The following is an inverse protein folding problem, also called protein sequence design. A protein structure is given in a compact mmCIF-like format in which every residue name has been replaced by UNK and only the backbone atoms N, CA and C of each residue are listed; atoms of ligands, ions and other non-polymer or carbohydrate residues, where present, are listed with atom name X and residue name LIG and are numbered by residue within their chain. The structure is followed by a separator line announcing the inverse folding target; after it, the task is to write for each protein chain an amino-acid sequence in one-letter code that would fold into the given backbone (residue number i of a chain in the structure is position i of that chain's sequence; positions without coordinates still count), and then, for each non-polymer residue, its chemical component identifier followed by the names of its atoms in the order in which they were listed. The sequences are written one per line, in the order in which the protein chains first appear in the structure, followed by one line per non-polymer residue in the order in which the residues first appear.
data_IF_718626251575
#
_entry.id   IF_718626251575
#
_cell.length_a   1.000
_cell.length_b   1.000
_cell.length_c   1.000
_cell.angle_alpha   90.00
_cell.angle_beta   90.00
_cell.angle_gamma   90.00
#
_symmetry.space_group_name_H-M   'P 1'
#
loop_
_entity.id
_entity.type
_entity.pdbx_description
1 polymer ?
#
# COMPACT_ATOMS: atom_id res chain seq x y z
N UNK A 1 -14.14 -16.58 20.64
CA UNK A 1 -13.84 -16.35 19.43
C UNK A 1 -12.39 -16.37 18.88
N UNK A 2 -11.87 -16.93 17.84
CA UNK A 2 -10.35 -16.78 17.00
C UNK A 2 -10.63 -15.47 16.91
N UNK A 3 -8.81 -15.15 17.43
CA UNK A 3 -8.21 -14.04 16.75
C UNK A 3 -7.22 -14.10 16.33
N UNK A 4 -6.79 -13.20 15.30
CA UNK A 4 -5.96 -13.39 14.58
C UNK A 4 -4.92 -12.40 15.10
N UNK A 5 -3.38 -12.69 14.18
CA UNK A 5 -2.29 -11.68 14.91
C UNK A 5 -1.45 -11.48 14.07
N UNK A 6 -0.82 -9.98 13.54
CA UNK A 6 -0.03 -10.19 12.55
C UNK A 6 1.53 -10.36 13.93
N UNK A 7 2.22 -11.13 13.18
CA UNK A 7 3.74 -11.54 14.31
C UNK A 7 4.68 -10.95 14.00
N UNK A 8 4.66 -10.50 12.45
CA UNK A 8 5.93 -9.62 12.00
C UNK A 8 5.35 -9.76 10.71
N UNK A 9 6.35 -8.68 10.21
CA UNK A 9 6.19 -8.50 8.47
C UNK A 9 7.45 -7.44 7.94
N UNK A 10 7.79 -7.20 6.50
CA UNK A 10 8.68 -6.47 5.88
C UNK A 10 8.16 -5.80 5.09
N UNK A 11 9.04 -4.94 4.26
CA UNK A 11 8.90 -4.66 3.13
C UNK A 11 10.56 -4.36 2.43
N UNK A 12 9.91 -4.40 1.19
CA UNK A 12 11.01 -3.83 0.10
C UNK A 12 11.06 -2.04 0.36
N UNK A 13 12.40 -1.36 0.05
CA UNK A 13 12.59 -0.17 -0.40
C UNK A 13 11.79 0.15 -1.13
N UNK A 14 10.80 1.32 -1.38
CA UNK A 14 10.31 1.50 -2.58
C UNK A 14 11.18 2.24 -3.29
N UNK A 15 11.33 1.42 -4.92
CA UNK A 15 11.62 2.26 -5.98
C UNK A 15 10.76 3.17 -6.87
N UNK A 16 11.27 4.24 -7.40
CA UNK A 16 10.63 4.92 -8.58
C UNK A 16 10.52 4.39 -9.81
N UNK A 17 9.45 4.86 -10.56
CA UNK A 17 9.33 4.02 -12.02
C UNK A 17 11.03 4.35 -12.61
N UNK A 18 11.19 3.20 -13.15
CA UNK A 18 12.48 3.13 -13.99
C UNK A 18 13.50 3.26 -13.34
N UNK A 19 13.21 3.57 -11.78
CA UNK A 19 14.34 3.92 -10.61
C UNK A 19 15.45 2.01 -10.54
N UNK A 20 15.77 2.45 -9.18
CA UNK A 20 16.46 0.97 -9.05
C UNK A 20 16.12 -0.24 -8.95
N UNK A 21 14.75 -0.29 -8.96
CA UNK A 21 14.36 -1.41 -8.82
C UNK A 21 13.48 -1.96 -10.42
N UNK A 22 13.68 -1.16 -11.57
CA UNK A 22 13.42 -1.22 -12.33
C UNK A 22 13.33 -2.80 -13.75
N UNK A 23 14.52 -3.42 -12.48
CA UNK A 23 14.87 -4.79 -13.48
C UNK A 23 13.68 -6.01 -12.92
N UNK A 24 13.26 -5.77 -11.59
CA UNK A 24 12.98 -6.69 -10.49
C UNK A 24 10.76 -6.86 -11.16
N UNK A 25 10.81 -7.51 -11.29
CA UNK A 25 8.92 -8.01 -11.01
C UNK A 25 8.33 -7.82 -9.95
N UNK A 26 7.24 -7.56 -10.37
CA UNK A 26 6.06 -7.71 -8.75
C UNK A 26 6.59 -8.84 -7.79
N UNK A 27 6.51 -9.99 -8.31
CA UNK A 27 6.27 -11.68 -7.86
C UNK A 27 8.01 -11.81 -7.41
N UNK A 28 9.18 -10.99 -8.21
CA UNK A 28 10.46 -11.20 -7.36
C UNK A 28 10.60 -10.25 -6.01
N UNK A 29 10.36 -8.88 -5.99
CA UNK A 29 9.94 -7.79 -4.84
C UNK A 29 8.67 -8.76 -3.72
N UNK A 30 8.16 -9.20 -4.54
CA UNK A 30 7.08 -9.92 -3.10
C UNK A 30 7.85 -11.50 -2.65
N UNK A 31 8.88 -12.06 -3.11
CA UNK A 31 9.46 -12.85 -2.75
C UNK A 31 10.26 -12.37 -1.95
N UNK A 32 11.10 -11.44 -1.84
CA UNK A 32 11.70 -10.48 -0.77
C UNK A 32 11.29 -10.38 0.16
N UNK A 33 9.96 -9.66 0.25
CA UNK A 33 9.30 -9.03 1.54
C UNK A 33 8.24 -10.66 1.99
N UNK A 34 8.42 -10.92 1.52
CA UNK A 34 7.96 -12.88 1.69
C UNK A 34 9.03 -13.19 2.78
N UNK A 35 9.66 -13.51 2.55
CA UNK A 35 10.97 -14.17 2.83
C UNK A 35 11.70 -13.40 4.00
N UNK A 36 11.76 -11.66 4.03
CA UNK A 36 11.69 -11.10 4.80
C UNK A 36 11.05 -10.78 6.17
N UNK A 37 9.68 -10.84 5.77
CA UNK A 37 8.35 -11.38 7.06
C UNK A 37 8.51 -12.57 7.99
N UNK A 38 8.98 -13.55 7.40
CA UNK A 38 9.26 -15.34 7.81
C UNK A 38 10.31 -15.24 8.49
N UNK A 39 11.65 -14.50 8.33
CA UNK A 39 12.51 -14.28 8.99
C UNK A 39 12.51 -13.28 10.22
N UNK A 40 11.62 -11.96 10.09
CA UNK A 40 11.35 -11.47 11.16
C UNK A 40 10.61 -12.22 12.23
N UNK A 41 9.60 -12.59 11.75
CA UNK A 41 8.58 -13.66 12.41
C UNK A 41 9.27 -14.59 13.29
N UNK A 42 10.31 -15.17 12.73
CA UNK A 42 11.02 -16.87 12.97
C UNK A 42 10.20 -17.72 13.07
N UNK A 43 9.39 -17.69 11.74
CA UNK A 43 8.49 -18.43 11.19
C UNK A 43 9.08 -19.28 10.08
N UNK A 44 9.35 -20.62 10.30
CA UNK A 44 9.80 -21.14 8.82
C UNK A 44 8.77 -21.71 7.66
N UNK A 45 9.41 -21.60 6.47
CA UNK A 45 8.62 -21.12 5.54
C UNK A 45 7.88 -22.54 5.02
N UNK A 46 7.53 -23.67 5.88
CA UNK A 46 7.24 -25.46 5.95
C UNK A 46 6.30 -24.75 7.03
N UNK A 47 5.47 -23.97 7.69
CA UNK A 47 4.58 -24.21 8.38
C UNK A 47 3.62 -22.40 7.75
N UNK A 48 3.78 -22.40 6.71
CA UNK A 48 2.90 -21.49 5.74
C UNK A 48 1.78 -22.33 5.40
N UNK A 49 0.88 -22.29 5.88
CA UNK A 49 -0.61 -22.85 4.93
C UNK A 49 -1.28 -22.34 4.02
N UNK A 50 -0.70 -21.13 3.60
CA UNK A 50 -1.56 -19.85 2.36
C UNK A 50 -0.80 -18.79 2.27
N UNK A 51 -1.32 -18.53 1.08
CA UNK A 51 -0.55 -16.93 0.60
C UNK A 51 -1.42 -16.48 0.13
N UNK A 52 -2.09 -14.96 0.19
CA UNK A 52 -2.64 -13.92 -0.36
C UNK A 52 -1.73 -12.57 -0.53
N UNK A 53 -1.28 -12.18 -1.76
CA UNK A 53 -0.85 -10.85 -2.71
C UNK A 53 -1.53 -10.05 -3.27
N UNK A 54 -2.03 -8.81 -2.70
CA UNK A 54 -2.20 -8.26 -3.87
C UNK A 54 -1.48 -7.53 -4.73
N UNK A 55 -2.17 -7.65 -6.30
CA UNK A 55 -1.02 -7.02 -7.48
C UNK A 55 -2.18 -6.48 -8.40
N UNK A 56 -1.77 -5.13 -8.96
CA UNK A 56 -3.00 -4.82 -9.94
C UNK A 56 -2.63 -5.26 -11.55
N UNK A 57 -1.56 -4.97 -11.57
CA UNK A 57 -0.61 -4.63 -12.73
C UNK A 57 -0.30 -5.68 -13.54
N UNK A 58 -0.96 -7.05 -13.81
CA UNK A 58 -0.96 -8.32 -13.68
C UNK A 58 -0.57 -8.55 -15.72
N UNK A 59 -0.81 -7.81 -16.58
CA UNK A 59 -0.73 -8.38 -17.67
C UNK A 59 0.99 -8.68 -18.06
N UNK A 60 1.38 -9.26 -18.88
CA UNK A 60 2.83 -9.90 -18.95
C UNK A 60 3.54 -10.21 -17.53
N UNK A 61 2.59 -10.58 -16.08
CA UNK A 61 3.47 -11.02 -14.90
C UNK A 61 3.52 -12.39 -14.88
N UNK A 62 3.32 -12.99 -15.89
CA UNK A 62 3.04 -14.68 -16.07
C UNK A 62 1.70 -15.03 -15.20
N UNK A 63 1.59 -16.74 -14.90
CA UNK A 63 0.65 -17.07 -14.26
C UNK A 63 0.77 -16.61 -12.32
N UNK A 64 -0.26 -16.40 -11.83
CA UNK A 64 -0.07 -16.39 -10.42
C UNK A 64 0.77 -16.11 -9.85
N UNK A 65 1.29 -14.16 -9.89
CA UNK A 65 1.85 -13.39 -9.39
C UNK A 65 2.18 -14.37 -7.78
N UNK A 66 1.40 -14.10 -7.17
CA UNK A 66 1.47 -14.70 -5.78
C UNK A 66 2.06 -15.97 -5.26
N UNK A 67 1.93 -16.64 -6.64
CA UNK A 67 2.26 -17.98 -6.22
C UNK A 67 3.70 -18.30 -6.63
N UNK A 68 4.37 -16.85 -7.58
CA UNK A 68 5.64 -17.21 -7.79
C UNK A 68 6.10 -16.32 -6.61
N UNK A 69 5.72 -15.54 -6.61
CA UNK A 69 6.12 -14.77 -4.98
C UNK A 69 6.41 -15.64 -4.04
N UNK A 70 5.63 -16.61 -3.78
CA UNK A 70 5.58 -17.34 -2.36
C UNK A 70 6.90 -18.52 -2.77
N UNK A 71 6.82 -19.42 -3.85
CA UNK A 71 7.80 -20.21 -4.24
C UNK A 71 9.10 -20.03 -4.16
N UNK A 72 9.48 -18.58 -4.62
CA UNK A 72 10.66 -17.95 -4.85
C UNK A 72 11.36 -17.60 -3.49
N UNK A 73 10.11 -17.33 -2.44
CA UNK A 73 10.75 -17.02 -0.78
C UNK A 73 10.67 -18.29 -0.30
N UNK A 74 11.05 -19.91 -0.61
CA UNK A 74 10.96 -21.22 -0.21
C UNK A 74 9.71 -21.63 0.15
N UNK A 75 8.74 -21.24 0.02
CA UNK A 75 7.62 -21.70 0.78
C UNK A 75 7.14 -22.63 -0.56
N UNK A 76 6.81 -24.17 0.47
CA UNK A 76 6.66 -25.41 -0.45
C UNK A 76 5.15 -25.65 -1.67
N UNK A 77 5.47 -25.87 -2.63
CA UNK A 77 5.08 -26.48 -3.63
C UNK A 77 3.44 -26.78 -3.40
N UNK A 78 3.60 -27.27 -2.53
CA UNK A 78 2.12 -27.56 -1.89
C UNK A 78 1.30 -26.79 -0.72
N UNK A 79 1.90 -25.37 -0.90
CA UNK A 79 1.15 -24.29 -0.38
C UNK A 79 0.50 -23.93 -1.13
N UNK A 80 -0.89 -23.36 -1.21
CA UNK A 80 -1.49 -22.96 -2.17
C UNK A 80 -1.24 -21.18 -2.28
N UNK A 81 -1.38 -20.35 -3.00
CA UNK A 81 -1.41 -19.15 -3.46
C UNK A 81 -2.96 -18.53 -3.60
N UNK A 82 -2.76 -17.03 -3.79
CA UNK A 82 -3.91 -16.24 -4.59
C UNK A 82 -3.51 -14.95 -4.55
N UNK A 83 -3.85 -14.35 -5.82
CA UNK A 83 -3.21 -13.01 -6.46
C UNK A 83 -4.19 -12.32 -6.34
N UNK A 84 -4.35 -11.48 -5.64
CA UNK A 84 -6.08 -10.54 -5.77
C UNK A 84 -5.61 -9.37 -6.17
N UNK A 85 -6.68 -8.45 -6.60
CA UNK A 85 -6.80 -7.30 -7.23
C UNK A 85 -8.32 -6.27 -6.98
N UNK A 86 -7.75 -5.54 -5.93
CA UNK A 86 -8.61 -4.36 -5.28
C UNK A 86 -8.23 -2.98 -5.59
N UNK A 87 -7.56 -2.71 -6.66
CA UNK A 87 -6.64 -1.35 -7.14
C UNK A 87 -5.76 -1.02 -5.61
N UNK A 88 -5.90 -0.42 -5.07
CA UNK A 88 -5.16 0.27 -4.23
C UNK A 88 -4.94 -0.62 -2.82
N UNK A 89 -6.80 -0.88 -2.22
CA UNK A 89 -7.37 -1.72 -1.43
C UNK A 89 -6.49 -3.31 -1.33
N UNK A 90 -5.65 -4.03 -2.31
CA UNK A 90 -5.45 -4.90 -2.81
C UNK A 90 -4.28 -5.56 -1.40
N UNK A 91 -3.67 -4.62 -1.20
CA UNK A 91 -2.43 -5.57 0.30
C UNK A 91 -3.15 -5.22 1.39
N UNK A 92 -4.05 -4.49 1.96
CA UNK A 92 -4.93 -4.33 3.05
C UNK A 92 -5.81 -5.57 3.06
N UNK A 93 -6.79 -5.60 1.89
CA UNK A 93 -7.82 -6.62 2.03
C UNK A 93 -7.17 -8.20 1.77
N UNK A 94 -5.64 -8.01 1.18
CA UNK A 94 -5.16 -9.24 1.62
C UNK A 94 -4.75 -9.93 2.71
N UNK A 95 -4.71 -8.89 3.75
CA UNK A 95 -4.82 -9.29 5.09
C UNK A 95 -5.67 -9.39 6.06
N UNK A 96 -6.79 -8.41 5.37
CA UNK A 96 -8.45 -8.58 6.41
C UNK A 96 -9.19 -9.90 5.68
N UNK A 97 -8.40 -10.86 4.53
CA UNK A 97 -9.01 -11.97 4.14
C UNK A 97 -8.27 -12.62 4.80
N UNK A 98 -7.10 -13.24 5.25
CA UNK A 98 -6.00 -13.95 5.73
C UNK A 98 -6.34 -13.73 7.49
N UNK A 99 -7.03 -12.70 8.02
CA UNK A 99 -7.80 -12.69 9.23
C UNK A 99 -9.63 -13.59 8.93
N UNK A 100 -9.62 -13.12 8.01
CA UNK A 100 -11.26 -14.14 8.63
C UNK A 100 -10.92 -15.43 7.52
N UNK A 101 -10.11 -15.75 6.96
CA UNK A 101 -9.90 -17.10 6.52
C UNK A 101 -9.34 -18.20 8.12
N UNK A 102 -8.40 -17.75 8.72
CA UNK A 102 -7.84 -17.92 10.19
C UNK A 102 -9.28 -17.88 10.98
N UNK A 103 -10.08 -17.04 11.19
CA UNK A 103 -11.72 -16.98 12.25
C UNK A 103 -12.61 -18.03 11.64
N UNK A 104 -12.20 -18.31 10.54
CA UNK A 104 -13.11 -19.31 9.78
C UNK A 104 -12.30 -20.73 10.04
N UNK A 105 -11.56 -21.03 10.78
CA UNK A 105 -10.72 -22.25 10.74
C UNK A 105 -10.25 -22.79 9.61
N UNK A 106 -10.39 -22.40 8.56
CA UNK A 106 -9.68 -22.62 7.29
C UNK A 106 -8.14 -23.16 7.39
N UNK A 107 -7.10 -21.90 8.17
CA UNK A 107 -5.92 -22.08 8.40
C UNK A 107 -5.37 -21.54 9.52
N UNK A 108 -4.07 -21.43 9.83
CA UNK A 108 -3.54 -20.53 11.26
C UNK A 108 -2.35 -20.07 10.76
N UNK A 109 -1.64 -20.37 9.43
CA UNK A 109 -0.68 -19.31 9.38
C UNK A 109 -1.05 -19.50 7.66
N UNK A 110 -0.81 -17.96 8.03
CA UNK A 110 -1.14 -17.30 6.22
C UNK A 110 -0.42 -15.87 6.22
N UNK A 111 0.70 -16.23 4.99
CA UNK A 111 1.73 -14.46 4.10
C UNK A 111 0.32 -14.14 3.63
N UNK A 112 0.23 -12.87 3.87
CA UNK A 112 -0.77 -11.88 3.27
C UNK A 112 0.43 -10.71 3.03
N UNK A 113 0.21 -10.16 2.02
CA UNK A 113 0.73 -8.49 1.85
C UNK A 113 0.25 -8.32 0.43
N UNK A 114 0.88 -7.70 -0.07
CA UNK A 114 0.79 -7.21 -1.88
C UNK A 114 2.53 -6.80 -2.66
N UNK A 115 2.41 -6.75 -3.81
CA UNK A 115 3.23 -6.49 -4.43
C UNK A 115 3.44 -5.70 -6.21
N UNK A 116 3.94 -5.25 -6.00
CA UNK A 116 3.47 -4.30 -7.58
C UNK A 116 5.10 -3.29 -8.02
N UNK A 117 5.15 -3.93 -9.62
CA UNK A 117 6.09 -3.42 -10.47
C UNK A 117 5.33 -2.42 -11.64
N UNK A 118 5.35 -1.21 -11.25
CA UNK A 118 4.44 -0.58 -12.06
C UNK A 118 5.01 0.04 -13.21
N UNK A 119 7.14 -0.22 -12.67
CA UNK A 119 7.54 -0.29 -13.90
C UNK A 119 7.52 -1.12 -15.46
N UNK A 120 7.35 -2.26 -14.59
CA UNK A 120 7.27 -3.58 -16.03
C UNK A 120 5.77 -3.61 -16.32
N UNK A 121 4.84 -2.91 -16.22
CA UNK A 121 3.91 -2.34 -16.80
C UNK A 121 3.95 -2.65 -17.75
N UNK A 122 3.54 -3.33 -19.14
CA UNK A 122 3.41 -3.26 -20.89
C UNK A 122 2.59 -2.63 -21.17
N UNK A 123 2.93 -2.41 -22.33
CA UNK A 123 2.33 -1.52 -23.70
C UNK A 123 1.28 -2.63 -24.05
N UNK A 124 -0.31 -2.65 -24.04
CA UNK A 124 -1.38 -4.08 -24.85
C UNK A 124 -1.30 -3.36 -26.25
N UNK A 125 -1.25 -4.35 -27.04
CA UNK A 125 -1.93 -4.54 -28.28
C UNK A 125 -3.28 -4.58 -28.22
N UNK A 126 -4.59 -4.25 -27.88
CA UNK A 126 -6.14 -4.19 -28.12
C UNK A 126 -6.32 -4.81 -29.60
N UNK A 127 -7.66 -5.59 -29.29
CA UNK A 127 -7.98 -5.80 -30.77
C UNK A 127 -6.93 -7.12 -31.29
N UNK A 128 -5.43 -7.26 -31.41
CA UNK A 128 -4.63 -8.05 -32.22
C UNK A 128 -4.85 -9.14 -32.35
N UNK A 129 -6.26 -10.02 -31.67
CA UNK A 129 -6.85 -11.55 -31.67
C UNK A 129 -7.49 -11.45 -33.15
N UNK A 130 -8.28 -9.87 -33.24
CA UNK A 130 -8.99 -10.22 -33.95
C UNK A 130 -8.26 -9.56 -35.51
N UNK A 131 -7.47 -9.01 -35.75
CA UNK A 131 -6.39 -8.65 -36.93
C UNK A 131 -6.85 -6.76 -36.94
N UNK A 132 -5.92 -6.13 -37.41
CA UNK A 132 -5.74 -4.87 -37.84
C UNK A 132 -5.96 -4.83 -39.74
N UNK A 133 -7.19 -3.94 -39.76
CA UNK A 133 -7.33 -3.42 -41.41
C UNK A 133 -6.04 -2.68 -41.96
N UNK A 134 -6.57 -1.96 -42.31
CA UNK A 134 -5.69 -0.65 -43.18
C UNK A 134 -5.86 0.55 -42.25
N UNK A 135 -4.24 0.96 -41.76
CA UNK A 135 -4.03 1.84 -41.04
C UNK A 135 -3.26 1.93 -39.75
N UNK A 136 -3.00 3.28 -39.03
CA UNK A 136 -2.28 2.90 -37.74
C UNK A 136 -3.23 1.68 -36.62
N UNK A 137 -1.73 1.95 -35.54
CA UNK A 137 -2.69 0.94 -34.36
C UNK A 137 -2.23 1.76 -33.02
N UNK A 138 -2.56 2.31 -32.36
CA UNK A 138 -2.48 3.04 -31.15
C UNK A 138 -2.53 1.38 -30.17
N UNK A 139 -0.89 1.53 -29.39
CA UNK A 139 -1.00 0.58 -28.19
C UNK A 139 -1.12 1.77 -27.02
N UNK A 140 -1.72 0.68 -26.00
CA UNK A 140 -2.21 1.44 -24.70
C UNK A 140 -1.32 1.07 -23.59
N UNK A 141 -0.40 2.08 -22.68
CA UNK A 141 -0.39 1.49 -21.37
C UNK A 141 -1.01 1.22 -20.41
N UNK A 142 -0.41 -0.20 -20.18
CA UNK A 142 -1.38 -0.86 -19.01
C UNK A 142 -1.30 -0.05 -17.43
N UNK A 143 -0.48 0.48 -16.81
CA UNK A 143 -0.53 1.02 -16.34
C UNK A 143 -0.95 2.50 -16.32
N UNK A 144 -1.44 3.09 -17.08
CA UNK A 144 -2.51 4.08 -17.25
C UNK A 144 -3.46 3.27 -17.35
N UNK A 145 -4.02 2.31 -18.20
CA UNK A 145 -5.46 2.21 -18.61
C UNK A 145 -5.91 1.35 -17.58
N UNK A 146 -5.24 0.40 -17.05
CA UNK A 146 -6.17 -0.63 -15.82
C UNK A 146 -5.47 -0.28 -14.12
N UNK A 147 -4.50 0.75 -14.10
CA UNK A 147 -4.10 1.53 -13.18
C UNK A 147 -4.75 2.69 -11.88
N UNK A 148 -4.57 3.63 -13.77
CA UNK A 148 -4.83 4.82 -13.20
C UNK A 148 -5.95 5.77 -13.78
N UNK A 149 -6.79 4.90 -14.48
CA UNK A 149 -7.71 5.55 -15.27
C UNK A 149 -9.35 5.32 -14.66
N UNK A 150 -9.93 6.29 -14.41
CA UNK A 150 -11.23 5.86 -13.90
C UNK A 150 -12.25 5.71 -14.96
N UNK A 151 -12.61 4.29 -15.36
CA UNK A 151 -13.52 4.04 -16.26
C UNK A 151 -15.05 4.34 -16.48
N UNK A 152 -15.62 4.69 -15.01
CA UNK A 152 -16.66 4.93 -14.87
C UNK A 152 -16.82 7.05 -15.64
N UNK A 153 -16.09 7.35 -15.54
CA UNK A 153 -16.30 8.65 -15.91
C UNK A 153 -14.93 9.15 -16.70
N UNK A 154 -14.53 7.95 -17.30
CA UNK A 154 -13.58 7.94 -18.45
C UNK A 154 -12.63 9.17 -18.75
N UNK A 155 -11.56 9.44 -17.23
CA UNK A 155 -10.43 10.29 -16.95
C UNK A 155 -9.73 9.24 -16.28
N UNK A 156 -8.17 10.48 -16.61
CA UNK A 156 -7.18 9.77 -15.26
C UNK A 156 -8.14 9.92 -13.83
N UNK A 157 -7.24 9.34 -12.56
CA UNK A 157 -7.40 9.58 -11.23
C UNK A 157 -7.03 11.15 -10.83
N UNK A 158 -6.54 11.63 -11.42
CA UNK A 158 -5.83 13.07 -10.86
C UNK A 158 -6.97 14.35 -11.49
N UNK A 159 -7.48 14.04 -13.06
CA UNK A 159 -8.62 14.83 -12.49
C UNK A 159 -9.71 14.16 -12.62
N UNK A 160 -9.97 13.26 -12.27
CA UNK A 160 -11.15 12.75 -11.41
C UNK A 160 -11.22 13.41 -9.75
N UNK A 161 -9.57 13.72 -9.28
CA UNK A 161 -9.17 14.15 -7.60
C UNK A 161 -9.60 16.01 -8.09
N UNK A 162 -9.24 16.13 -9.15
CA UNK A 162 -9.46 17.71 -9.38
C UNK A 162 -10.90 18.00 -9.39
N UNK A 163 -12.17 17.52 -10.11
CA UNK A 163 -13.09 17.51 -10.32
C UNK A 163 -13.76 17.38 -8.79
N UNK A 164 -13.31 16.82 -8.00
CA UNK A 164 -13.47 16.11 -6.64
C UNK A 164 -13.42 17.82 -5.87
N UNK A 165 -12.02 18.23 -6.40
CA UNK A 165 -11.71 19.24 -5.07
C UNK A 165 -12.18 20.30 -5.48
N UNK A 166 -13.36 20.48 -6.72
CA UNK A 166 -13.95 21.71 -6.96
C UNK A 166 -15.29 21.89 -6.07
N UNK A 167 -15.47 20.78 -5.39
CA UNK A 167 -16.31 20.52 -4.01
C UNK A 167 -15.97 21.06 -2.86
N UNK A 168 -14.90 20.20 -2.37
CA UNK A 168 -13.73 20.20 -1.66
C UNK A 168 -12.86 21.28 -0.92
N UNK A 169 -12.81 22.35 -1.94
CA UNK A 169 -12.15 23.47 -2.06
C UNK A 169 -10.72 23.67 -1.11
N UNK A 170 -9.83 22.55 -1.32
CA UNK A 170 -8.69 22.35 -0.85
C UNK A 170 -7.81 23.04 -1.86
N UNK A 171 -7.27 24.49 -1.06
CA UNK A 171 -5.92 25.32 -1.99
C UNK A 171 -5.06 24.46 -2.03
N UNK A 172 -4.81 25.18 -3.76
CA UNK A 172 -3.03 24.83 -3.74
C UNK A 172 -2.31 24.56 -2.65
N UNK A 173 -1.81 25.90 -1.69
CA UNK A 173 -0.93 25.71 -0.54
C UNK A 173 -1.02 24.87 0.39
N UNK A 174 -2.77 24.38 0.58
CA UNK A 174 -2.71 23.67 1.68
C UNK A 174 -2.48 22.15 0.84
N UNK A 175 -2.22 21.97 -0.20
CA UNK A 175 -2.37 20.61 -1.03
C UNK A 175 -0.23 20.29 -0.46
N UNK A 176 0.23 21.28 -1.31
CA UNK A 176 1.67 21.61 -1.33
C UNK A 176 2.34 21.45 -0.04
N UNK A 177 1.86 22.32 1.44
CA UNK A 177 2.09 21.88 2.67
C UNK A 177 2.36 20.81 3.17
N UNK A 178 0.95 19.81 3.28
CA UNK A 178 1.20 18.32 3.26
C UNK A 178 1.80 17.63 2.96
N UNK A 179 2.36 18.09 1.42
CA UNK A 179 2.96 16.76 0.77
C UNK A 179 4.84 17.21 1.26
N UNK A 180 4.85 18.75 1.02
CA UNK A 180 6.34 18.90 2.11
C UNK A 180 6.08 18.35 3.37
N UNK A 181 5.03 18.51 4.27
CA UNK A 181 5.44 17.98 5.48
C UNK A 181 5.43 16.25 5.33
N UNK A 182 4.83 15.73 4.61
CA UNK A 182 4.80 13.95 4.22
C UNK A 182 6.84 13.81 3.92
N UNK A 183 7.29 14.65 3.01
CA UNK A 183 8.42 14.60 2.49
C UNK A 183 9.52 14.39 3.88
N UNK A 184 9.29 15.84 4.72
CA UNK A 184 9.68 15.93 6.02
C UNK A 184 9.58 14.76 6.97
N UNK A 185 8.25 14.43 7.43
CA UNK A 185 8.19 13.11 8.16
C UNK A 185 8.77 11.69 7.96
N UNK A 186 8.86 11.90 6.65
CA UNK A 186 9.71 10.22 5.84
C UNK A 186 11.24 10.38 6.16
N UNK A 187 11.89 11.68 5.67
CA UNK A 187 12.85 11.55 6.07
C UNK A 187 13.93 12.03 7.12
N UNK A 188 12.77 12.29 8.36
CA UNK A 188 13.28 12.13 9.50
C UNK A 188 12.61 10.96 10.51
N UNK A 189 11.92 10.27 9.66
CA UNK A 189 11.56 8.90 10.34
C UNK A 189 12.90 7.85 9.45
N UNK A 190 13.55 7.88 8.47
CA UNK A 190 14.58 7.23 7.97
C UNK A 190 16.33 7.80 8.88
N UNK A 191 16.19 8.64 9.67
CA UNK A 191 17.14 9.50 10.04
C UNK A 191 17.10 8.91 11.74
N UNK A 192 15.93 8.87 12.14
CA UNK A 192 16.13 8.26 13.31
C UNK A 192 15.62 6.79 13.25
N UNK A 193 15.54 5.90 12.11
CA UNK A 193 15.95 4.58 12.32
C UNK A 193 13.87 4.10 12.43
N UNK A 194 13.10 4.60 12.46
CA UNK A 194 11.72 3.76 12.11
C UNK A 194 11.49 3.14 11.21
N UNK A 195 12.39 3.19 10.01
CA UNK A 195 11.88 1.95 8.98
C UNK A 195 13.23 0.97 9.13
N UNK A 196 14.24 1.01 10.15
CA UNK A 196 14.98 -0.39 10.02
C UNK A 196 14.10 -1.10 10.14
N UNK A 197 12.49 -1.44 11.03
CA UNK A 197 12.32 -2.49 11.81
C UNK A 197 11.14 -3.16 10.42
N UNK A 198 11.14 -2.37 9.42
CA UNK A 198 10.13 -3.07 8.18
C UNK A 198 10.86 -3.35 7.03
N UNK A 199 11.68 -2.40 6.93
CA UNK A 199 12.73 -2.26 5.69
C UNK A 199 13.64 -3.79 5.26
N UNK A 200 13.43 -4.25 4.30
CA UNK A 200 15.00 -5.52 3.96
C UNK A 200 15.53 -5.00 2.43
N UNK A 201 16.91 -5.04 2.82
CA UNK A 201 17.60 -4.99 1.43
C UNK A 201 17.32 -5.76 0.23
N UNK A 202 17.11 -4.67 -0.73
CA UNK A 202 16.91 -5.43 -1.73
C UNK A 202 18.60 -5.22 -2.87
N UNK A 203 18.82 -6.80 -2.76
CA UNK A 203 20.73 -6.97 -3.82
C UNK A 203 20.32 -6.70 -4.68
N UNK A 204 20.09 -6.22 -5.76
CA UNK A 204 20.53 -5.70 -7.23
C UNK A 204 21.76 -5.98 -7.74
N UNK A 205 21.63 -6.89 -8.80
CA UNK A 205 22.35 -7.68 -9.37
C UNK A 205 23.35 -6.54 -10.60
N UNK A 206 24.41 -6.50 -10.33
CA UNK A 206 25.50 -5.48 -11.35
C UNK A 206 25.99 -6.68 -12.05
N UNK A 207 26.67 -5.86 -13.34
CA UNK A 207 26.95 -6.51 -14.57
C UNK A 207 28.56 -7.13 -14.12
N UNK A 208 29.27 -6.53 -13.15
CA UNK A 208 30.54 -7.28 -12.64
C UNK A 208 30.46 -6.63 -11.44
N UNK A 209 31.24 -6.97 -10.21
CA UNK A 209 31.04 -6.98 -8.71
C UNK A 209 30.30 -7.48 -8.16
N UNK A 210 30.09 -6.85 -6.74
CA UNK A 210 29.35 -7.38 -5.39
C UNK A 210 27.37 -6.86 -5.77
N UNK A 211 26.66 -7.46 -5.60
CA UNK A 211 25.43 -7.04 -6.07
C UNK A 211 25.34 -5.24 -4.86
N UNK A 212 24.82 -4.30 -5.67
CA UNK A 212 24.57 -3.29 -4.60
C UNK A 212 23.29 -3.41 -4.04
N UNK A 213 23.32 -3.24 -2.35
CA UNK A 213 22.11 -2.95 -1.87
C UNK A 213 21.22 -1.83 -1.34
N UNK A 214 20.27 -1.65 -2.45
CA UNK A 214 19.21 -0.84 -2.05
C UNK A 214 18.35 -1.17 -1.04
N UNK A 215 18.11 0.00 0.18
CA UNK A 215 17.98 0.08 1.80
C UNK A 215 17.49 1.38 1.82
N UNK A 216 16.91 2.27 0.86
CA UNK A 216 16.01 3.41 1.32
C UNK A 216 14.74 3.40 0.11
N UNK A 217 13.99 4.12 0.86
CA UNK A 217 12.84 4.62 -0.02
C UNK A 217 13.65 5.32 -1.38
N UNK A 218 13.36 5.38 -2.71
CA UNK A 218 13.94 6.13 -3.47
C UNK A 218 13.63 7.82 -3.73
N UNK A 219 12.03 7.54 -3.52
CA UNK A 219 11.06 8.90 -3.37
C UNK A 219 11.05 10.08 -2.72
N UNK A 220 11.94 9.71 -1.40
CA UNK A 220 12.05 11.05 -0.16
C UNK A 220 13.03 12.14 -0.61
N UNK A 221 12.72 13.36 -0.31
CA UNK A 221 13.11 14.49 -0.74
C UNK A 221 13.49 15.60 0.80
N UNK A 222 14.00 14.86 1.14
CA UNK A 222 14.24 16.01 2.95
C UNK A 222 14.19 17.54 2.44
N UNK A 223 14.39 18.11 1.47
CA UNK A 223 14.61 19.30 1.54
C UNK A 223 13.59 20.15 0.83
N UNK A 224 12.15 19.66 0.52
CA UNK A 224 10.86 19.72 0.01
C UNK A 224 10.29 20.85 0.98
N UNK A 225 9.58 22.17 0.30
CA UNK A 225 9.05 22.44 1.09
C UNK A 225 7.94 23.47 -0.15
N UNK A 226 6.77 23.80 1.18
CA UNK A 226 5.54 24.55 0.31
C UNK A 226 5.89 25.37 -0.83
N UNK A 227 6.72 26.33 -0.62
CA UNK A 227 7.67 27.44 -1.56
C UNK A 227 8.60 26.45 -2.32
N UNK A 228 9.33 25.39 -2.26
CA UNK A 228 9.70 24.95 -3.59
C UNK A 228 8.63 23.98 -4.32
N UNK A 229 7.70 23.65 -4.00
CA UNK A 229 6.11 22.97 -4.78
C UNK A 229 5.60 23.84 -5.54
N UNK A 230 5.04 24.85 -5.33
CA UNK A 230 4.05 26.35 -5.47
C UNK A 230 5.15 26.47 -6.78
N UNK A 231 6.38 26.34 -7.28
CA UNK A 231 6.52 26.85 -8.85
C UNK A 231 6.03 25.71 -9.69
N UNK A 232 5.58 24.30 -9.36
CA UNK A 232 5.17 23.18 -10.22
C UNK A 232 4.03 23.78 -10.82
N UNK A 233 3.92 23.20 -12.22
CA UNK A 233 2.75 23.32 -12.78
C UNK A 233 1.43 21.95 -12.58
N UNK A 234 0.20 22.60 -12.64
CA UNK A 234 -1.01 21.67 -12.63
C UNK A 234 -0.72 20.23 -13.44
N UNK A 235 -1.01 19.00 -12.67
CA UNK A 235 -0.44 18.13 -13.87
C UNK A 235 -2.00 17.60 -14.39
N UNK A 236 -3.09 17.69 -14.42
CA UNK A 236 -4.29 16.85 -14.54
C UNK A 236 -5.25 17.91 -15.14
N UNK A 237 -4.97 19.32 -15.13
CA UNK A 237 -5.89 19.92 -15.37
C UNK A 237 -5.18 22.06 -15.62
N UNK A 238 -5.50 22.04 -16.19
CA UNK A 238 -4.77 23.89 -16.77
C UNK A 238 -4.82 25.13 -15.32
N UNK A 239 -6.09 24.67 -14.98
CA UNK A 239 -6.59 25.68 -13.68
C UNK A 239 -6.58 24.77 -12.69
N UNK A 240 -6.05 23.88 -12.78
CA UNK A 240 -6.09 22.77 -11.45
C UNK A 240 -4.92 23.05 -9.90
N UNK A 241 -5.42 21.99 -9.07
CA UNK A 241 -4.36 22.63 -7.94
C UNK A 241 -3.52 21.59 -7.95
N UNK A 242 -3.70 20.11 -7.88
CA UNK A 242 -2.91 18.70 -8.28
C UNK A 242 -1.60 19.02 -9.22
N UNK A 243 -0.82 18.87 -8.33
CA UNK A 243 0.38 18.96 -9.21
C UNK A 243 1.44 17.04 -8.90
N UNK A 244 1.99 17.29 -9.85
CA UNK A 244 3.35 16.33 -9.24
C UNK A 244 3.82 16.32 -7.93
N UNK A 245 3.87 17.47 -7.53
CA UNK A 245 5.00 17.54 -6.25
C UNK A 245 3.34 17.01 -4.95
N UNK A 246 1.94 17.10 -4.83
CA UNK A 246 1.06 16.73 -4.53
C UNK A 246 0.12 15.50 -4.62
N UNK A 247 0.80 14.80 -5.87
CA UNK A 247 -0.19 13.45 -6.31
C UNK A 247 1.21 11.95 -5.91
N UNK A 248 0.83 11.12 -5.00
CA UNK A 248 1.89 9.98 -4.81
C UNK A 248 2.68 9.51 -6.27
N UNK A 249 4.07 9.27 -5.92
CA UNK A 249 5.13 8.61 -7.36
C UNK A 249 4.34 7.59 -7.24
N UNK A 250 4.66 6.95 -8.57
CA UNK A 250 4.50 5.98 -9.54
C UNK A 250 5.88 5.06 -9.26
N UNK A 251 5.75 4.15 -8.44
CA UNK A 251 6.95 3.40 -7.89
C UNK A 251 6.78 1.66 -8.17
N UNK A 252 7.59 1.30 -7.31
CA UNK A 252 7.97 -0.21 -7.67
C UNK A 252 8.06 -0.99 -6.20
N UNK A 253 7.51 -1.81 -5.48
CA UNK A 253 7.40 -2.33 -4.03
C UNK A 253 6.84 -3.51 -3.77
N UNK A 254 7.42 -4.03 -2.60
CA UNK A 254 6.40 -4.91 -2.11
C UNK A 254 6.53 -4.71 -0.39
N UNK A 255 5.53 -5.66 0.41
CA UNK A 255 5.29 -5.82 1.61
C UNK A 255 4.84 -6.74 1.86
N UNK A 256 4.82 -7.88 2.98
CA UNK A 256 4.31 -9.09 3.12
C UNK A 256 4.22 -8.88 4.98
N UNK A 257 3.06 -9.75 5.65
CA UNK A 257 3.43 -10.21 6.77
C UNK A 257 2.73 -11.09 7.07
N UNK A 258 3.15 -11.43 8.42
CA UNK A 258 2.82 -12.93 8.91
C UNK A 258 1.56 -12.93 9.56
N UNK A 259 0.34 -13.53 9.32
CA UNK A 259 -0.98 -13.29 10.06
C UNK A 259 -0.86 -14.96 10.80
N UNK A 260 -1.29 -14.77 11.94
CA UNK A 260 -0.90 -16.34 12.41
C UNK A 260 -2.78 -16.38 13.36
N UNK A 261 -3.30 -17.35 13.42
CA UNK A 261 -4.07 -17.56 14.68
C UNK A 261 -3.54 -17.26 16.28
N UNK A 262 -4.18 -16.60 16.91
CA UNK A 262 -3.70 -16.43 18.68
C UNK A 262 -3.26 -17.50 19.59
N UNK A 263 -4.28 -18.09 19.46
CA UNK A 263 -3.81 -19.53 19.45
C UNK A 263 -2.45 -20.49 19.50
N UNK A 264 -2.07 -20.19 18.22
CA UNK A 264 -1.35 -20.92 17.36
C UNK A 264 0.61 -20.35 17.66
N UNK A 265 0.16 -19.11 17.75
CA UNK A 265 1.00 -18.69 17.82
C UNK A 265 1.45 -18.38 19.50
N UNK A 266 0.55 -18.19 20.39
CA UNK A 266 1.33 -18.78 21.82
C UNK A 266 1.74 -20.37 22.02
N UNK A 267 1.48 -21.34 21.18
CA UNK A 267 1.51 -22.48 21.18
C UNK A 267 2.92 -22.78 20.55
N UNK A 268 2.80 -22.01 19.65
CA UNK A 268 4.44 -21.84 19.08
C UNK A 268 5.66 -20.97 20.02
N UNK A 269 5.34 -19.96 20.95
CA UNK A 269 6.22 -19.23 21.66
C UNK A 269 6.66 -17.82 21.32
N UNK A 270 5.96 -17.35 20.30
CA UNK A 270 5.88 -16.19 19.22
C UNK A 270 5.71 -15.55 19.91
N UNK A 271 6.13 -13.99 19.77
CA UNK A 271 5.86 -12.61 20.11
C UNK A 271 4.61 -12.08 18.86
N UNK A 272 4.18 -11.10 19.33
CA UNK A 272 3.13 -10.65 18.03
C UNK A 272 3.38 -8.89 18.27
N UNK A 273 3.21 -8.20 17.05
CA UNK A 273 2.75 -6.66 17.01
C UNK A 273 1.63 -6.35 17.51
N UNK A 274 0.99 -6.97 16.33
CA UNK A 274 -0.42 -6.80 17.02
C UNK A 274 -1.40 -7.80 16.89
N UNK A 275 -2.85 -7.17 17.44
CA UNK A 275 -4.04 -8.47 17.05
C UNK A 275 -4.94 -7.63 16.20
N UNK A 276 -5.67 -8.39 15.18
CA UNK A 276 -6.39 -7.69 13.84
C UNK A 276 -7.55 -7.89 14.68
N UNK A 277 -8.66 -6.25 14.14
CA UNK A 277 -9.44 -6.07 14.96
C UNK A 277 -10.50 -6.11 13.89
N UNK A 278 -11.18 -4.99 13.41
CA UNK A 278 -12.32 -4.35 12.84
C UNK A 278 -12.27 -4.29 11.12
N UNK A 279 -12.70 -4.90 10.15
CA UNK A 279 -12.59 -4.40 9.01
C UNK A 279 -13.80 -3.68 8.11
N UNK A 280 -13.53 -2.02 8.05
CA UNK A 280 -14.28 -1.35 7.11
C UNK A 280 -14.24 -1.38 6.13
N UNK A 281 -15.39 -1.59 5.04
CA UNK A 281 -15.37 -1.51 3.43
C UNK A 281 -16.50 -1.21 3.04
N UNK A 282 -15.93 -0.01 2.16
CA UNK A 282 -16.79 1.06 2.25
C UNK A 282 -16.66 1.15 0.61
N UNK A 283 -18.04 1.44 -0.49
CA UNK A 283 -17.99 2.20 -1.89
C UNK A 283 -18.59 3.28 -1.87
N UNK A 284 -19.04 3.89 -3.07
CA UNK A 284 -20.22 5.15 -3.31
C UNK A 284 -20.07 6.14 -2.72
N UNK A 285 -21.19 7.31 -2.85
CA UNK A 285 -22.17 6.97 -3.87
C UNK A 285 -21.62 6.91 -5.22
N UNK A 286 -20.21 7.54 -5.79
CA UNK A 286 -19.63 8.09 -7.24
C UNK A 286 -17.89 7.32 -7.03
N UNK A 287 -17.56 7.22 -8.04
CA UNK A 287 -15.87 6.75 -8.30
C UNK A 287 -14.91 7.48 -7.39
N UNK A 288 -15.14 9.12 -6.65
CA UNK A 288 -14.25 9.63 -5.63
C UNK A 288 -13.87 9.24 -4.82
N UNK A 289 -12.56 9.90 -4.72
CA UNK A 289 -11.81 9.03 -3.51
C UNK A 289 -11.67 9.69 -2.76
N UNK A 290 -11.92 11.32 -2.43
CA UNK A 290 -11.55 11.90 -1.04
C UNK A 290 -12.00 11.55 0.13
N UNK A 291 -12.71 10.85 0.28
CA UNK A 291 -14.08 10.73 1.67
C UNK A 291 -14.12 9.22 2.21
N UNK A 292 -13.70 8.33 1.04
CA UNK A 292 -13.24 6.73 1.05
C UNK A 292 -12.99 6.38 2.15
N UNK A 293 -11.13 6.80 2.84
CA UNK A 293 -10.87 6.71 3.74
C UNK A 293 -10.91 7.00 4.60
N UNK A 294 -12.07 8.35 5.01
CA UNK A 294 -12.68 8.39 6.61
C UNK A 294 -14.07 7.61 6.86
N UNK A 295 -14.96 7.49 5.58
CA UNK A 295 -15.85 6.56 5.37
C UNK A 295 -15.52 5.01 5.80
N UNK A 296 -14.47 4.51 5.48
CA UNK A 296 -14.19 2.86 5.63
C UNK A 296 -13.80 3.07 7.46
N UNK A 297 -13.10 4.23 7.61
CA UNK A 297 -12.32 4.27 9.10
C UNK A 297 -13.78 4.59 10.62
N UNK A 298 -14.74 4.88 9.74
CA UNK A 298 -16.07 5.54 10.58
C UNK A 298 -16.51 3.77 10.57
N UNK A 299 -16.83 3.25 9.53
CA UNK A 299 -17.47 2.08 9.45
C UNK A 299 -16.80 0.60 10.69
N UNK A 300 -15.08 1.19 10.40
CA UNK A 300 -14.07 0.14 11.42
C UNK A 300 -14.48 0.62 12.50
N UNK A 301 -14.17 1.35 13.09
CA UNK A 301 -14.33 1.97 14.66
C UNK A 301 -15.67 1.80 14.61
N UNK A 302 -16.91 1.87 14.65
CA UNK A 302 -18.27 1.30 14.25
C UNK A 302 -18.16 -0.26 14.87
N UNK A 303 -17.69 -1.21 14.47
CA UNK A 303 -17.74 -2.75 13.98
C UNK A 303 -16.66 -2.97 15.12
N UNK A 304 -15.86 -2.36 15.21
CA UNK A 304 -14.79 -2.29 16.64
C UNK A 304 -15.03 -2.13 18.10
N UNK A 305 -16.06 -1.13 18.31
CA UNK A 305 -16.87 -0.25 19.35
C UNK A 305 -16.47 0.63 19.31
N UNK A 306 -15.28 1.41 19.12
CA UNK A 306 -13.98 2.13 19.61
C UNK A 306 -14.77 3.76 19.17
N UNK A 307 -14.28 4.83 19.51
CA UNK A 307 -14.43 6.06 19.53
C UNK A 307 -12.91 6.49 18.75
N UNK A 308 -13.39 7.53 17.68
CA UNK A 308 -12.26 8.10 16.92
C UNK A 308 -11.10 8.64 18.08
N UNK A 309 -11.27 9.16 19.50
CA UNK A 309 -10.37 9.59 19.77
C UNK A 309 -9.59 8.48 20.42
N UNK A 310 -9.85 6.89 20.46
CA UNK A 310 -8.71 5.85 20.97
C UNK A 310 -8.00 5.67 20.23
N UNK A 311 -8.07 5.85 18.86
CA UNK A 311 -6.83 5.41 17.90
C UNK A 311 -5.55 6.17 17.94
N UNK A 312 -4.64 5.39 18.45
CA UNK A 312 -3.58 6.16 18.67
C UNK A 312 -2.29 6.54 17.76
N UNK A 313 -3.21 5.66 16.60
CA UNK A 313 -2.03 5.58 15.12
C UNK A 313 -2.67 5.28 14.15
N UNK A 314 -2.50 6.93 13.32
CA UNK A 314 -3.48 6.96 12.08
C UNK A 314 -2.45 6.55 11.11
N UNK A 315 -3.05 5.98 10.10
CA UNK A 315 -1.86 5.82 8.70
C UNK A 315 -3.42 5.50 7.98
N UNK A 316 -3.55 7.30 6.94
CA UNK A 316 -4.03 7.32 5.60
C UNK A 316 -3.36 7.56 4.61
N UNK A 317 -3.40 6.65 3.80
CA UNK A 317 -2.22 6.41 2.10
C UNK A 317 -2.84 7.56 1.33
N UNK A 318 -1.57 8.19 1.22
CA UNK A 318 -1.83 9.80 0.63
C UNK A 318 -2.24 9.54 -0.99
N UNK A 319 -2.82 8.44 -1.56
CA UNK A 319 -2.73 8.87 -2.79
C UNK A 319 -2.78 9.87 -3.63
N UNK A 320 -2.95 10.98 -3.09
CA UNK A 320 -3.02 12.29 -3.32
C UNK A 320 -3.28 13.26 -2.35
N UNK A 321 -2.71 14.51 -2.08
CA UNK A 321 -2.73 15.07 -0.65
C UNK A 321 -4.48 15.97 -0.44
N UNK A 322 -5.36 15.70 -1.72
CA UNK A 322 -6.73 16.35 -1.42
C UNK A 322 -7.23 15.47 -0.65
N UNK A 323 -6.82 14.06 -0.83
CA UNK A 323 -7.61 12.51 -0.28
C UNK A 323 -6.88 12.90 1.12
N UNK A 324 -5.92 12.67 1.85
CA UNK A 324 -5.40 12.84 2.99
C UNK A 324 -6.21 14.26 3.80
N UNK A 325 -5.98 15.09 2.88
CA UNK A 325 -7.04 16.47 3.87
C UNK A 325 -8.29 16.13 4.08
N UNK A 326 -8.87 15.24 3.03
CA UNK A 326 -10.52 15.65 2.89
C UNK A 326 -10.72 14.60 4.06
N UNK A 327 -10.08 13.62 4.43
CA UNK A 327 -10.29 12.19 5.32
C UNK A 327 -10.00 12.91 6.75
N UNK A 328 -8.68 13.60 7.08
CA UNK A 328 -8.18 14.12 8.34
C UNK A 328 -9.45 15.20 8.90
N UNK A 329 -9.40 16.31 7.60
CA UNK A 329 -10.65 16.95 7.63
C UNK A 329 -12.39 16.21 8.40
N UNK A 330 -12.92 15.72 7.46
CA UNK A 330 -14.33 14.76 8.02
C UNK A 330 -14.28 13.77 9.19
N UNK A 331 -12.87 13.35 9.60
CA UNK A 331 -13.00 12.80 10.63
C UNK A 331 -12.06 13.75 12.59
N UNK A 332 -12.16 14.48 11.75
CA UNK A 332 -12.10 15.77 12.93
C UNK A 332 -11.05 15.46 13.71
N UNK A 333 -9.48 15.20 12.64
CA UNK A 333 -8.68 14.50 12.95
C UNK A 333 -7.70 15.64 13.47
N UNK A 334 -6.73 16.12 14.57
CA UNK A 334 -5.62 16.63 14.76
C UNK A 334 -4.51 15.97 13.26
N UNK A 335 -4.46 17.16 11.81
CA UNK A 335 -3.36 16.33 10.74
C UNK A 335 -1.62 16.44 11.58
N UNK A 336 -1.79 16.41 12.81
CA UNK A 336 -0.45 16.08 13.63
C UNK A 336 0.23 14.79 13.88
N UNK A 337 -1.25 14.01 14.09
CA UNK A 337 -1.28 12.97 14.47
C UNK A 337 -1.76 11.71 13.29
N UNK A 338 -1.81 12.30 11.63
CA UNK A 338 -1.80 11.22 10.63
C UNK A 338 -0.33 11.08 9.88
N UNK A 339 -0.05 10.20 9.52
CA UNK A 339 0.79 9.39 8.44
C UNK A 339 2.37 10.36 9.59
N UNK A 340 2.30 10.40 10.79
CA UNK A 340 3.69 10.83 11.43
C UNK A 340 5.16 10.63 10.87
N UNK A 341 5.53 9.86 10.33
CA UNK A 341 6.20 8.94 9.77
C UNK A 341 6.41 9.22 8.45
N UNK A 342 5.15 10.05 7.43
CA UNK A 342 5.47 10.46 6.44
C UNK A 342 4.50 9.40 5.46
N UNK A 343 4.08 9.62 4.10
CA UNK A 343 3.18 8.76 3.64
C UNK A 343 3.73 8.41 2.20
N UNK A 344 2.51 8.13 1.36
CA UNK A 344 2.56 7.82 -0.22
C UNK A 344 3.30 8.76 -1.32
N UNK A 345 3.05 10.34 -0.68
CA UNK A 345 3.67 11.21 -1.61
C UNK A 345 5.15 11.44 -1.10
N UNK A 346 5.59 11.11 -0.21
CA UNK A 346 7.31 11.16 0.18
C UNK A 346 7.82 9.84 -0.33
N UNK A 347 7.25 8.39 0.16
CA UNK A 347 7.69 7.32 0.25
C UNK A 347 7.17 6.36 -1.27
N UNK A 348 6.23 6.88 -2.32
CA UNK A 348 5.31 5.80 -3.41
C UNK A 348 4.59 5.26 -3.20
N UNK A 349 3.71 4.57 -4.00
CA UNK A 349 2.60 4.30 -3.91
C UNK A 349 2.41 3.33 -4.95
N UNK A 350 3.22 2.21 -4.87
CA UNK A 350 2.98 0.93 -5.23
C UNK A 350 1.49 0.25 -5.18
N UNK A 351 0.94 -0.03 -6.06
CA UNK A 351 -0.70 0.32 -5.96
C UNK A 351 -0.84 -1.03 -5.41
N UNK A 352 -0.59 -2.18 -5.36
CA UNK A 352 -0.81 -3.87 -4.83
C UNK A 352 -0.30 -3.94 -3.84
N UNK A 353 0.89 -2.93 -3.30
CA UNK A 353 1.73 -2.99 -2.30
C UNK A 353 1.37 -2.48 -0.89
N UNK A 354 0.43 -0.71 -1.36
CA UNK A 354 0.40 0.29 -0.36
C UNK A 354 -0.60 -0.20 0.70
N UNK A 355 -1.43 -1.20 1.16
CA UNK A 355 -2.37 -1.25 2.13
C UNK A 355 -1.92 -2.38 2.88
N UNK A 356 -0.93 -3.21 2.36
CA UNK A 356 0.26 -3.89 3.10
C UNK A 356 0.79 -3.22 3.78
N UNK A 357 1.79 -2.05 3.15
CA UNK A 357 2.93 -1.10 3.69
C UNK A 357 2.40 -0.21 4.99
N UNK A 358 1.51 0.22 4.42
CA UNK A 358 0.49 1.07 6.03
C UNK A 358 -0.07 0.11 7.06
N UNK A 359 -0.40 -0.88 7.08
CA UNK A 359 -0.96 -2.24 7.52
C UNK A 359 0.46 -2.39 8.74
N UNK A 360 1.50 -2.61 7.73
CA UNK A 360 2.64 -3.51 8.63
C UNK A 360 2.84 -2.10 9.25
N UNK A 361 3.41 -0.72 8.97
CA UNK A 361 3.64 0.41 9.76
C UNK A 361 3.03 0.47 10.80
N UNK A 362 1.73 0.81 10.78
CA UNK A 362 0.95 0.95 11.61
C UNK A 362 1.04 0.18 13.02
N UNK A 363 1.20 -1.67 13.07
CA UNK A 363 1.30 -2.15 13.50
C UNK A 363 3.01 -2.45 14.50
N UNK A 364 3.34 -1.80 13.49
CA UNK A 364 5.00 -1.16 13.81
C UNK A 364 5.01 -0.39 15.00
N UNK A 365 4.49 0.83 14.95
CA UNK A 365 4.03 1.90 15.32
C UNK A 365 4.10 1.80 16.79
N UNK A 366 2.51 1.21 16.39
CA UNK A 366 1.22 0.46 17.56
C UNK A 366 2.37 -0.21 18.50
N UNK A 367 3.18 -1.16 18.26
CA UNK A 367 4.19 -2.27 19.02
C UNK A 367 5.09 -1.22 19.86
N UNK A 368 5.70 -0.49 19.11
CA UNK A 368 6.55 1.02 19.84
C UNK A 368 5.68 1.42 20.54
N UNK A 369 4.72 1.67 20.82
CA UNK A 369 4.01 2.65 21.73
C UNK A 369 3.51 2.41 23.28
N UNK A 370 3.26 0.54 23.02
CA UNK A 370 3.30 -0.77 23.94
C UNK A 370 1.58 -1.42 23.86
N UNK A 371 0.63 -0.01 23.67
CA UNK A 371 -0.48 -0.86 23.85
C UNK A 371 -1.54 0.24 22.92
N UNK A 372 -3.13 0.08 22.18
CA UNK A 372 -3.52 1.16 22.34
C UNK A 372 -4.24 0.22 20.88
N UNK A 373 -4.55 1.70 20.30
CA UNK A 373 -5.42 1.07 18.25
C UNK A 373 -4.63 1.43 17.64
N UNK A 374 -4.49 1.43 16.19
CA UNK A 374 -3.94 1.87 15.15
C UNK A 374 -4.86 1.50 14.11
N UNK A 375 -5.31 2.17 13.32
CA UNK A 375 -5.54 1.94 11.70
C UNK A 375 -5.15 2.32 10.86
N UNK A 376 -5.25 1.85 9.64
CA UNK A 376 -4.48 1.81 7.92
C UNK A 376 -5.99 1.84 7.49
N UNK A 377 -5.97 2.98 6.64
CA UNK A 377 -6.79 2.89 5.78
C UNK A 377 -6.79 3.54 4.39
N UNK A 378 -6.73 3.18 3.18
CA UNK A 378 -7.19 4.31 1.97
C UNK A 378 -8.42 4.21 0.81
N UNK A 379 -7.89 4.96 0.04
CA UNK A 379 -8.85 4.84 -1.19
C UNK A 379 -8.67 3.77 -2.19
N UNK A 380 -9.56 3.17 -3.17
CA UNK A 380 -8.85 2.77 -3.97
C UNK A 380 -10.08 2.92 -5.25
N UNK A 381 -9.57 3.23 -6.47
CA UNK A 381 -10.43 3.46 -7.51
C UNK A 381 -11.78 2.54 -7.97
N UNK A 382 -12.84 3.53 -8.34
CA UNK A 382 -13.69 2.87 -8.97
C UNK A 382 -14.82 3.11 -6.97
N UNK A 383 -14.55 4.35 -6.28
CA UNK A 383 -14.80 4.96 -5.44
C UNK A 383 -15.03 4.18 -4.17
N UNK A 384 -14.00 3.00 -3.87
CA UNK A 384 -13.98 2.47 -2.99
C UNK A 384 -13.18 2.60 -1.20
N UNK A 385 -13.43 2.36 -0.32
CA UNK A 385 -12.70 2.59 0.92
C UNK A 385 -12.47 1.34 1.13
N UNK A 386 -11.06 1.16 2.01
CA UNK A 386 -10.86 -0.05 3.14
C UNK A 386 -10.22 0.76 4.76
N UNK A 387 -10.53 0.15 5.78
CA UNK A 387 -10.01 0.41 6.86
C UNK A 387 -9.64 -0.90 7.53
N UNK A 388 -8.35 -0.93 8.42
CA UNK A 388 -8.39 -2.24 9.77
C UNK A 388 -7.47 -1.98 10.39
N UNK A 389 -8.76 -1.76 11.77
CA UNK A 389 -8.31 -1.69 13.17
C UNK A 389 -7.53 -2.75 13.25
N UNK A 390 -6.07 -2.45 14.12
CA UNK A 390 -5.21 -3.17 14.88
C UNK A 390 -5.15 -2.62 16.26
N UNK A 391 -4.93 -3.67 16.69
CA UNK A 391 -5.51 -3.82 18.55
C UNK A 391 -3.55 -4.33 18.99
N UNK A 392 -3.53 -3.65 20.22
CA UNK A 392 -2.13 -4.03 21.02
C UNK A 392 -2.40 -4.05 22.45
N UNK A 393 -3.35 -4.89 23.20
CA UNK A 393 -3.82 -4.90 24.83
C UNK A 393 -2.95 -4.20 25.81
#
# INVERSE_FOLDING_TARGET
MTTSVIVAGARTPVGKLMGSLKDFSGSDLGAIAIAGALEKAGVPASAVEYVIMGQVLTAGAGQMPARQAAVSAGIGWDVPALTINKMCLSGIDAIALADQLIRAGEFDVVVAGGQESMTKAPHLLMDSRSGYKYGDVTVVDHMAYDGLHDVFTDQPMGALTEQRNDVDQFTRAQQDELAALSHQRAAAAWKDGVYADEVVPVKIPQRKGDPIEFTEDEGIRANTTAESLAGLKPAFRKDGTITAGSASQISDGAAAVVVMNKAKAEELGLSWLVEIGAHGVVAGPDSTLQSQPANAIKKAIAKEGISIDQLDVIEINEAFSAVALASTKELGLDPAKVNVDGGAIAIGHPIGMSGARITLHAALELARRGSGYAVAALCGAGGQGDALILRRP
#
